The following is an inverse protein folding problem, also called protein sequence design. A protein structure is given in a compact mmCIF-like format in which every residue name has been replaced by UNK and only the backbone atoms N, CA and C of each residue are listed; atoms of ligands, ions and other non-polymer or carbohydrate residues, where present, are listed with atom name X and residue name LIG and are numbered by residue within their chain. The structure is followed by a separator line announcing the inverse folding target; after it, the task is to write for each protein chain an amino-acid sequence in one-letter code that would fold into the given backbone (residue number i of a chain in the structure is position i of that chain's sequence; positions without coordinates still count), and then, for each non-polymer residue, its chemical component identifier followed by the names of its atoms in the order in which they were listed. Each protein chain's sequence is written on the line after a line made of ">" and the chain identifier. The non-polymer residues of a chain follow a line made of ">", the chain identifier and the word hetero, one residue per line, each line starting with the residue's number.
data_IF_948522188388
#
_entry.id   IF_948522188388
#
_cell.length_a   1.000
_cell.length_b   1.000
_cell.length_c   1.000
_cell.angle_alpha   90.00
_cell.angle_beta   90.00
_cell.angle_gamma   90.00
#
_symmetry.space_group_name_H-M   'P 1'
#
loop_
_entity.id
_entity.type
_entity.pdbx_description
1 polymer ?
#
# COMPACT_ATOMS: atom_id res chain seq x y z
N UNK A 1 -17.99 -44.40 14.56
CA UNK A 1 -17.27 -46.08 14.25
C UNK A 1 -17.55 -46.53 13.10
N UNK A 2 -16.59 -46.07 12.25
CA UNK A 2 -14.88 -46.76 12.25
C UNK A 2 -14.03 -46.12 12.03
N UNK A 3 -12.56 -46.83 13.03
CA UNK A 3 -11.17 -46.16 13.37
C UNK A 3 -10.37 -46.87 12.36
N UNK A 4 -9.64 -45.72 11.60
CA UNK A 4 -8.50 -46.17 11.02
C UNK A 4 -7.22 -46.02 11.53
N UNK A 5 -6.41 -46.83 11.77
CA UNK A 5 -5.56 -46.93 12.88
C UNK A 5 -4.40 -46.19 12.28
N UNK A 6 -3.71 -45.29 12.98
CA UNK A 6 -2.70 -44.97 13.52
C UNK A 6 -1.80 -45.46 13.52
N UNK A 7 -0.69 -46.14 11.93
CA UNK A 7 -0.09 -46.47 11.79
C UNK A 7 1.23 -45.32 12.14
N UNK A 8 1.66 -45.73 13.42
CA UNK A 8 3.15 -44.83 13.60
C UNK A 8 3.83 -45.44 13.03
N UNK A 9 4.47 -44.53 12.01
CA UNK A 9 5.68 -44.80 11.40
C UNK A 9 6.85 -44.10 11.67
N UNK A 10 7.43 -44.58 13.06
CA UNK A 10 8.51 -43.86 13.47
C UNK A 10 9.22 -42.81 12.32
N UNK A 11 9.05 -41.74 11.98
CA UNK A 11 9.94 -41.19 10.74
C UNK A 11 11.35 -41.06 11.42
N UNK A 12 12.40 -42.24 11.14
CA UNK A 12 13.69 -41.75 11.24
C UNK A 12 14.22 -40.47 10.91
N UNK A 13 15.15 -39.75 12.29
CA UNK A 13 15.11 -38.65 11.52
C UNK A 13 17.49 -38.78 10.89
N UNK A 14 17.09 -38.75 9.79
CA UNK A 14 17.85 -38.90 8.86
C UNK A 14 18.12 -37.84 7.85
N UNK A 15 19.19 -37.11 6.80
CA UNK A 15 19.21 -36.49 6.54
C UNK A 15 19.08 -37.00 4.76
N UNK A 16 18.94 -38.12 4.83
CA UNK A 16 19.05 -39.25 3.43
C UNK A 16 17.91 -39.17 2.53
N UNK A 17 17.62 -38.54 2.54
CA UNK A 17 15.96 -38.64 1.75
C UNK A 17 15.34 -37.44 0.65
N UNK A 18 17.08 -36.76 1.55
CA UNK A 18 16.80 -35.09 0.56
C UNK A 18 17.32 -34.89 -0.93
N UNK A 19 18.27 -36.19 -1.29
CA UNK A 19 19.36 -36.24 -2.29
C UNK A 19 18.70 -36.54 -3.60
N UNK A 20 17.86 -37.50 -3.44
CA UNK A 20 17.39 -38.25 -4.58
C UNK A 20 16.60 -38.32 -5.93
N UNK A 21 15.54 -37.22 -5.63
CA UNK A 21 14.47 -36.82 -6.56
C UNK A 21 14.72 -35.15 -6.60
N UNK A 22 15.31 -35.03 -6.11
CA UNK A 22 15.99 -33.23 -6.41
C UNK A 22 17.14 -32.82 -7.09
N UNK A 23 17.80 -33.77 -6.98
CA UNK A 23 18.85 -33.87 -8.01
C UNK A 23 18.20 -33.75 -9.61
N UNK A 24 17.72 -34.46 -10.36
CA UNK A 24 17.00 -34.85 -11.90
C UNK A 24 15.98 -33.69 -12.14
N UNK A 25 15.36 -32.63 -11.35
CA UNK A 25 14.48 -31.66 -11.51
C UNK A 25 15.47 -30.26 -11.25
N UNK A 26 17.20 -30.26 -10.99
CA UNK A 26 17.97 -29.27 -10.58
C UNK A 26 17.93 -28.31 -12.19
N UNK A 27 18.48 -29.55 -13.00
CA UNK A 27 19.37 -28.67 -14.56
C UNK A 27 18.03 -27.31 -15.49
N UNK A 28 16.74 -27.98 -15.55
CA UNK A 28 15.87 -27.17 -16.27
C UNK A 28 15.34 -25.66 -15.51
N UNK A 29 15.75 -26.08 -14.15
CA UNK A 29 15.06 -24.86 -13.19
C UNK A 29 15.97 -24.15 -13.50
N UNK A 30 17.43 -24.49 -13.06
CA UNK A 30 18.78 -23.32 -13.37
C UNK A 30 18.99 -22.73 -14.02
N UNK A 31 18.34 -23.29 -15.27
CA UNK A 31 18.54 -22.90 -16.87
C UNK A 31 17.75 -22.11 -17.19
N UNK A 32 16.46 -22.23 -16.80
CA UNK A 32 15.38 -21.17 -17.02
C UNK A 32 15.51 -20.06 -15.86
N UNK A 33 16.01 -19.81 -14.88
CA UNK A 33 16.20 -19.16 -13.91
C UNK A 33 17.22 -18.38 -14.11
N UNK A 34 18.79 -18.61 -15.09
CA UNK A 34 19.51 -17.71 -15.57
C UNK A 34 18.76 -17.21 -16.48
N UNK A 35 17.98 -17.60 -17.41
CA UNK A 35 17.12 -16.64 -19.13
C UNK A 35 16.57 -15.87 -18.35
N UNK A 36 16.41 -16.16 -17.23
CA UNK A 36 14.97 -15.16 -16.33
C UNK A 36 15.98 -14.09 -15.59
N UNK A 37 17.39 -14.33 -15.78
CA UNK A 37 18.09 -13.15 -15.24
C UNK A 37 18.00 -13.15 -12.98
N UNK A 38 17.48 -14.58 -12.92
CA UNK A 38 16.95 -14.66 -11.08
C UNK A 38 18.37 -15.78 -10.83
N UNK A 39 19.63 -15.10 -10.90
CA UNK A 39 20.70 -15.99 -10.72
C UNK A 39 20.75 -16.35 -8.94
N UNK A 40 19.84 -15.18 -7.87
CA UNK A 40 20.10 -15.39 -6.53
C UNK A 40 19.23 -16.27 -6.34
N UNK A 41 18.19 -16.96 -6.86
CA UNK A 41 17.48 -17.72 -6.58
C UNK A 41 18.03 -19.38 -7.08
N UNK A 42 17.84 -20.26 -6.18
CA UNK A 42 18.31 -21.45 -6.37
C UNK A 42 16.99 -22.46 -6.21
N UNK A 43 16.32 -23.03 -6.82
CA UNK A 43 15.19 -23.88 -6.34
C UNK A 43 15.22 -24.95 -5.89
N UNK A 44 16.42 -25.20 -5.37
CA UNK A 44 16.73 -26.38 -4.23
C UNK A 44 16.55 -26.38 -3.11
N UNK A 45 16.51 -24.60 -2.76
CA UNK A 45 16.73 -24.49 -1.18
C UNK A 45 15.40 -24.54 -0.20
N UNK A 46 14.39 -24.70 -1.26
CA UNK A 46 12.95 -24.44 -0.94
C UNK A 46 12.22 -25.72 -1.54
N UNK A 47 11.49 -26.31 -0.18
CA UNK A 47 10.73 -27.62 -0.79
C UNK A 47 9.15 -27.18 -1.04
N UNK A 48 8.99 -27.33 -2.64
CA UNK A 48 8.12 -27.10 -3.11
C UNK A 48 6.92 -28.03 -2.57
N UNK A 49 6.93 -29.24 -2.48
CA UNK A 49 6.03 -30.49 -1.89
C UNK A 49 5.36 -30.26 -0.39
N UNK A 50 5.88 -29.07 0.39
CA UNK A 50 5.53 -28.63 1.31
C UNK A 50 4.54 -27.30 1.67
N UNK A 51 3.54 -27.00 2.31
CA UNK A 51 3.15 -25.76 2.44
C UNK A 51 4.21 -25.05 3.02
N UNK A 52 4.37 -23.46 2.71
CA UNK A 52 5.25 -22.75 2.87
C UNK A 52 5.17 -22.23 4.64
N UNK A 53 5.62 -22.27 6.10
CA UNK A 53 5.82 -22.35 6.92
C UNK A 53 5.70 -21.25 7.22
N UNK A 54 4.78 -20.41 7.65
CA UNK A 54 4.56 -19.25 8.11
C UNK A 54 5.53 -18.97 9.48
N UNK A 55 6.52 -18.40 9.65
CA UNK A 55 7.36 -18.03 9.94
C UNK A 55 6.51 -17.16 11.58
N UNK A 56 6.71 -18.13 12.41
CA UNK A 56 5.85 -17.38 13.85
C UNK A 56 6.50 -16.16 14.00
N UNK A 57 5.72 -15.16 14.18
CA UNK A 57 5.99 -13.61 14.60
C UNK A 57 7.16 -13.74 15.84
N UNK A 58 7.70 -14.70 16.68
CA UNK A 58 8.76 -14.70 17.65
C UNK A 58 9.93 -14.85 17.12
N UNK A 59 10.50 -15.17 15.62
CA UNK A 59 11.84 -15.81 15.74
C UNK A 59 12.15 -15.64 14.54
N UNK A 60 13.44 -14.87 13.75
CA UNK A 60 14.43 -15.09 12.46
C UNK A 60 13.72 -14.80 11.30
N UNK A 61 12.43 -14.02 11.00
CA UNK A 61 11.75 -14.06 10.26
C UNK A 61 10.60 -12.62 10.20
N UNK A 62 10.42 -11.63 10.75
CA UNK A 62 9.72 -10.60 11.18
C UNK A 62 10.40 -9.17 11.20
N UNK A 63 10.11 -8.40 10.20
CA UNK A 63 10.61 -7.10 10.01
C UNK A 63 11.39 -6.32 10.99
N UNK A 64 10.19 -6.71 11.97
CA UNK A 64 10.62 -5.75 13.93
C UNK A 64 9.79 -7.12 14.41
N UNK A 65 9.65 -6.25 16.18
CA UNK A 65 9.71 -7.47 17.20
C UNK A 65 8.26 -6.84 17.46
N UNK A 66 7.29 -8.07 17.41
CA UNK A 66 6.04 -8.18 17.72
C UNK A 66 5.32 -6.73 18.74
N UNK A 67 5.90 -6.90 19.97
CA UNK A 67 5.65 -5.38 20.18
C UNK A 67 5.79 -4.22 20.07
N UNK A 68 6.48 -4.17 18.84
CA UNK A 68 7.15 -2.64 18.15
C UNK A 68 5.84 -2.70 17.18
N UNK A 69 6.02 -3.81 16.46
CA UNK A 69 4.51 -3.84 15.85
C UNK A 69 3.29 -3.45 16.41
N UNK A 70 2.67 -3.88 17.64
CA UNK A 70 1.57 -3.37 18.09
C UNK A 70 1.61 -2.36 18.51
N UNK A 71 2.76 -1.48 19.09
CA UNK A 71 3.03 0.09 19.43
C UNK A 71 3.30 0.88 17.83
N UNK A 72 3.55 0.31 16.85
CA UNK A 72 3.05 0.69 15.33
C UNK A 72 1.97 1.11 15.50
N UNK A 73 1.22 0.36 15.24
CA UNK A 73 -0.07 0.27 14.58
C UNK A 73 -1.52 0.46 16.09
N UNK A 74 -0.89 0.25 17.12
CA UNK A 74 -1.99 0.66 17.94
C UNK A 74 -1.49 2.45 18.43
N UNK A 75 -0.11 2.24 18.63
CA UNK A 75 0.44 4.40 19.44
C UNK A 75 0.23 5.24 18.44
N UNK A 76 0.75 4.75 17.01
CA UNK A 76 0.20 5.72 15.83
C UNK A 76 -1.07 6.07 15.47
N UNK A 77 -1.84 4.63 15.50
CA UNK A 77 -3.02 5.47 15.06
C UNK A 77 -4.03 6.04 16.26
N UNK A 78 -3.42 6.07 17.33
CA UNK A 78 -4.15 6.77 18.51
C UNK A 78 -3.34 8.09 18.35
N UNK A 79 -2.58 7.87 18.36
CA UNK A 79 -1.58 9.28 18.65
C UNK A 79 -2.34 10.45 17.44
N UNK A 80 -2.56 9.90 15.80
CA UNK A 80 -3.13 10.42 14.77
C UNK A 80 -4.56 10.84 15.22
N UNK A 81 -5.45 10.10 15.95
CA UNK A 81 -6.63 10.27 16.58
C UNK A 81 -6.71 11.23 17.38
N UNK A 82 -5.36 11.41 18.23
CA UNK A 82 -5.77 12.57 19.59
C UNK A 82 -5.51 13.65 18.91
N UNK A 83 -4.45 13.51 17.95
CA UNK A 83 -4.22 14.48 17.04
C UNK A 83 -5.07 15.26 16.03
N UNK A 84 -6.04 14.78 15.38
CA UNK A 84 -7.09 14.88 14.72
C UNK A 84 -7.97 15.27 15.66
N UNK A 85 -8.55 14.66 16.92
CA UNK A 85 -9.56 14.90 17.81
C UNK A 85 -9.17 16.46 18.56
N UNK A 86 -7.81 16.96 18.86
CA UNK A 86 -7.71 17.98 19.52
C UNK A 86 -7.60 19.26 18.31
N UNK A 87 -6.94 19.04 16.81
CA UNK A 87 -7.21 19.79 16.23
C UNK A 87 -8.72 20.43 15.86
N UNK A 88 -9.90 19.23 16.05
CA UNK A 88 -11.35 19.42 15.64
C UNK A 88 -12.18 19.89 17.07
N UNK A 89 -11.56 19.41 18.26
CA UNK A 89 -11.71 20.47 19.37
C UNK A 89 -11.33 22.06 19.42
N UNK A 90 -10.01 21.91 18.88
CA UNK A 90 -9.67 23.64 18.88
C UNK A 90 -10.61 24.40 17.92
N UNK A 91 -11.08 23.97 16.97
CA UNK A 91 -11.55 24.63 15.76
C UNK A 91 -13.43 24.46 16.43
N UNK A 92 -13.67 23.67 17.18
CA UNK A 92 -14.49 23.82 17.81
C UNK A 92 -14.94 24.63 18.46
N UNK A 93 -13.94 24.93 19.29
CA UNK A 93 -13.91 26.49 20.18
C UNK A 93 -14.04 27.30 19.50
N UNK A 94 -13.12 27.65 18.48
CA UNK A 94 -12.77 28.78 17.92
C UNK A 94 -14.25 29.42 16.79
N UNK A 95 -14.71 28.02 16.30
CA UNK A 95 -15.93 28.91 15.38
C UNK A 95 -17.37 28.42 15.93
N UNK A 96 -17.24 27.62 16.62
CA UNK A 96 -18.38 27.02 17.26
C UNK A 96 -19.36 26.20 16.66
N UNK A 97 -20.69 26.34 16.79
CA UNK A 97 -21.51 25.20 16.16
C UNK A 97 -22.08 25.72 14.76
N UNK A 98 -21.40 25.16 13.85
CA UNK A 98 -21.23 24.71 12.55
C UNK A 98 -22.27 23.87 11.58
N UNK A 99 -22.92 24.77 10.89
CA UNK A 99 -23.93 23.96 9.68
C UNK A 99 -23.21 22.91 8.82
N UNK A 100 -23.92 21.82 8.62
CA UNK A 100 -23.73 20.17 8.12
C UNK A 100 -22.80 20.97 6.38
N UNK A 101 -23.55 22.48 6.19
CA UNK A 101 -23.48 22.93 4.38
C UNK A 101 -22.12 23.27 4.60
N UNK A 102 -21.78 24.72 5.90
CA UNK A 102 -20.33 24.88 6.15
C UNK A 102 -19.52 23.91 6.75
N UNK A 103 -19.53 22.70 6.59
CA UNK A 103 -18.53 21.62 7.01
C UNK A 103 -18.21 21.48 5.54
N UNK A 104 -19.19 20.62 4.48
CA UNK A 104 -18.85 20.62 3.44
C UNK A 104 -17.90 21.64 2.61
N UNK A 105 -18.67 22.80 2.70
CA UNK A 105 -17.95 23.88 1.77
C UNK A 105 -17.18 24.97 2.07
N UNK A 106 -16.65 24.72 3.68
CA UNK A 106 -15.93 25.48 4.15
C UNK A 106 -16.41 26.97 4.45
N UNK A 107 -17.44 27.36 4.16
CA UNK A 107 -18.28 28.52 3.79
C UNK A 107 -17.85 29.12 2.43
N UNK A 108 -17.62 28.34 1.69
CA UNK A 108 -17.05 28.69 0.27
C UNK A 108 -15.23 29.42 0.39
N UNK A 109 -14.37 29.76 1.57
CA UNK A 109 -13.92 30.47 1.79
C UNK A 109 -12.35 30.11 2.07
N UNK A 110 -11.94 29.10 1.23
CA UNK A 110 -10.54 28.20 1.29
C UNK A 110 -9.69 29.01 0.46
N UNK A 111 -8.36 29.25 0.78
CA UNK A 111 -7.50 29.75 -0.18
C UNK A 111 -6.74 29.28 -0.66
N UNK A 112 -6.77 29.43 -1.92
CA UNK A 112 -5.82 28.94 -3.14
C UNK A 112 -4.96 27.82 -2.70
N UNK A 113 -4.13 28.40 -1.75
CA UNK A 113 -2.94 27.31 -1.27
C UNK A 113 -3.30 26.14 -0.43
N UNK A 114 -4.31 26.49 0.40
CA UNK A 114 -4.94 25.81 1.07
C UNK A 114 -5.49 24.15 -0.19
N UNK A 115 -6.26 24.71 -0.95
CA UNK A 115 -7.17 23.92 -1.87
C UNK A 115 -5.69 23.23 -2.79
N UNK A 116 -4.61 23.53 -3.43
CA UNK A 116 -3.22 22.99 -3.89
C UNK A 116 -3.20 22.11 -3.02
N UNK A 117 -2.50 22.33 -1.84
CA UNK A 117 -2.51 21.65 -0.21
C UNK A 117 -2.88 20.43 0.00
N UNK A 118 -4.24 20.36 -0.61
CA UNK A 118 -5.23 19.17 -0.34
C UNK A 118 -5.04 18.11 -1.67
N UNK A 119 -4.94 18.77 -2.50
CA UNK A 119 -5.22 18.09 -3.80
C UNK A 119 -3.23 16.92 -4.03
N UNK A 120 -2.25 17.59 -3.73
CA UNK A 120 -1.00 17.26 -3.77
C UNK A 120 -0.95 16.54 -2.37
N UNK A 121 -1.78 16.32 -1.34
CA UNK A 121 -1.94 15.14 -0.46
C UNK A 121 -2.62 13.89 -0.87
N UNK A 122 -3.77 13.94 -1.26
CA UNK A 122 -4.62 12.94 -2.15
C UNK A 122 -3.60 12.48 -3.24
N UNK A 123 -3.18 13.06 -3.89
CA UNK A 123 -2.55 12.40 -5.14
C UNK A 123 -1.17 11.41 -4.35
N UNK A 124 -0.60 11.62 -3.52
CA UNK A 124 0.28 11.03 -2.27
C UNK A 124 0.19 9.73 -1.82
N UNK A 125 -0.18 9.09 -2.46
CA UNK A 125 -0.54 7.67 -2.14
C UNK A 125 0.82 6.08 -2.23
N UNK A 126 0.68 5.57 -1.50
CA UNK A 126 2.11 4.75 -1.20
C UNK A 126 2.53 3.72 -1.85
N UNK A 127 1.71 3.82 -3.21
CA UNK A 127 2.13 3.08 -4.05
C UNK A 127 2.96 3.85 -5.57
N UNK A 128 2.67 5.23 -5.74
CA UNK A 128 3.60 6.57 -6.40
C UNK A 128 4.49 6.48 -5.20
N UNK A 129 4.32 6.42 -3.85
CA UNK A 129 5.82 6.79 -3.44
C UNK A 129 6.45 5.39 -3.30
N UNK A 130 6.21 4.42 -3.35
CA UNK A 130 7.12 3.06 -3.99
C UNK A 130 7.77 3.29 -5.00
N UNK A 131 7.15 3.76 -6.03
CA UNK A 131 7.07 3.37 -7.81
C UNK A 131 8.21 4.81 -7.87
N UNK A 132 7.96 6.16 -7.21
CA UNK A 132 8.93 6.98 -7.16
C UNK A 132 10.65 6.76 -6.52
N UNK A 133 10.62 6.18 -5.42
CA UNK A 133 11.61 5.73 -5.02
C UNK A 133 12.31 4.35 -5.44
N UNK A 134 11.19 3.73 -6.47
CA UNK A 134 12.26 2.80 -7.51
C UNK A 134 12.60 3.42 -8.41
N UNK A 135 12.19 4.56 -9.02
CA UNK A 135 12.90 5.59 -10.21
C UNK A 135 14.13 6.23 -9.45
N UNK A 136 13.96 6.53 -8.67
CA UNK A 136 15.24 7.12 -7.68
C UNK A 136 16.36 6.29 -7.56
N UNK A 137 15.71 4.91 -7.29
CA UNK A 137 16.93 3.94 -6.96
C UNK A 137 18.07 3.83 -8.20
N UNK A 138 16.79 3.66 -9.45
CA UNK A 138 17.23 3.31 -10.83
C UNK A 138 18.11 4.71 -11.61
N UNK A 139 17.73 5.52 -11.46
CA UNK A 139 18.39 6.85 -12.55
C UNK A 139 17.83 8.27 -11.40
N UNK A 140 18.68 7.74 -9.88
CA UNK A 140 19.00 9.23 -9.02
C UNK A 140 17.67 10.13 -8.71
N UNK A 141 18.03 11.38 -8.50
CA UNK A 141 17.02 12.30 -8.22
C UNK A 141 16.20 12.93 -9.62
N UNK A 142 16.55 12.37 -10.38
CA UNK A 142 15.98 12.83 -12.14
C UNK A 142 14.85 11.77 -12.15
N UNK A 143 14.97 10.53 -11.68
CA UNK A 143 13.72 9.70 -11.89
C UNK A 143 12.49 10.14 -11.19
N UNK A 144 12.63 10.48 -10.08
CA UNK A 144 11.45 11.21 -9.68
C UNK A 144 10.51 12.02 -10.13
N UNK A 145 12.03 13.29 -10.30
CA UNK A 145 11.45 14.34 -11.30
C UNK A 145 10.70 14.34 -12.56
N UNK A 146 11.13 13.72 -13.25
CA UNK A 146 10.33 13.19 -14.67
C UNK A 146 9.44 12.38 -14.25
N UNK A 147 9.07 11.31 -13.21
CA UNK A 147 7.43 10.97 -13.32
C UNK A 147 6.81 11.92 -12.18
N UNK A 148 6.78 12.84 -11.73
CA UNK A 148 6.09 13.38 -10.84
C UNK A 148 6.02 14.63 -12.07
N UNK A 149 6.63 15.53 -13.24
CA UNK A 149 6.64 16.01 -13.71
C UNK A 149 5.49 15.06 -15.03
N UNK A 150 5.59 14.24 -15.39
CA UNK A 150 4.75 13.34 -16.25
C UNK A 150 3.09 13.67 -15.64
N UNK A 151 2.85 13.31 -14.64
CA UNK A 151 2.00 13.10 -13.45
C UNK A 151 1.12 14.38 -13.57
N UNK A 152 2.07 15.85 -13.43
CA UNK A 152 1.50 16.97 -13.55
C UNK A 152 0.58 17.36 -14.56
N UNK A 153 1.14 16.70 -15.83
CA UNK A 153 0.00 17.09 -17.13
C UNK A 153 -0.85 17.06 -16.65
N UNK A 154 -1.29 15.49 -16.21
CA UNK A 154 -2.76 14.88 -16.28
C UNK A 154 -3.62 16.05 -15.21
N UNK A 155 -2.99 15.81 -13.89
CA UNK A 155 -3.20 17.04 -13.25
C UNK A 155 -3.89 18.61 -13.49
N UNK A 156 -3.34 18.75 -14.85
CA UNK A 156 -3.12 20.32 -15.28
C UNK A 156 -4.67 19.95 -16.41
N UNK A 157 -4.50 18.91 -17.48
CA UNK A 157 -6.03 18.61 -17.87
C UNK A 157 -7.14 18.53 -16.89
N UNK A 158 -7.23 17.40 -16.11
CA UNK A 158 -8.13 17.26 -14.93
C UNK A 158 -8.38 19.01 -14.37
N UNK A 159 -7.92 19.69 -14.49
CA UNK A 159 -8.06 20.73 -13.53
C UNK A 159 -8.86 22.04 -14.70
N UNK A 160 -8.53 21.68 -16.07
CA UNK A 160 -9.57 22.16 -17.02
C UNK A 160 -10.58 21.85 -17.37
N UNK A 161 -11.20 20.41 -17.53
CA UNK A 161 -12.50 19.54 -16.88
C UNK A 161 -13.35 20.19 -16.00
N UNK A 162 -12.34 20.05 -15.35
CA UNK A 162 -12.95 20.42 -13.75
C UNK A 162 -13.62 22.01 -13.58
N UNK A 163 -12.93 23.08 -13.76
CA UNK A 163 -13.56 24.26 -14.38
C UNK A 163 -15.01 24.13 -15.38
N UNK A 164 -14.82 23.58 -16.34
CA UNK A 164 -15.80 23.34 -17.58
C UNK A 164 -17.19 22.29 -16.66
N UNK A 165 -16.59 21.55 -16.29
CA UNK A 165 -17.87 20.73 -14.97
C UNK A 165 -18.46 21.88 -14.07
N UNK A 166 -17.55 22.69 -13.47
CA UNK A 166 -18.70 23.58 -12.73
C UNK A 166 -18.98 25.27 -13.42
N UNK A 167 -19.34 25.16 -14.68
CA UNK A 167 -19.56 26.24 -15.63
C UNK A 167 -20.80 25.77 -15.88
N UNK A 168 -20.99 24.18 -16.05
CA UNK A 168 -22.27 24.07 -16.61
C UNK A 168 -23.23 23.37 -15.81
N UNK A 169 -22.96 22.74 -14.33
CA UNK A 169 -23.26 22.21 -13.18
C UNK A 169 -23.01 23.08 -12.00
N UNK A 170 -23.34 24.32 -11.60
CA UNK A 170 -22.78 24.83 -10.47
C UNK A 170 -23.12 24.75 -9.27
N UNK A 171 -24.60 23.50 -9.43
CA UNK A 171 -24.62 23.57 -7.87
C UNK A 171 -24.45 21.85 -7.46
N UNK A 172 -23.95 21.20 -8.58
CA UNK A 172 -23.69 19.83 -8.08
C UNK A 172 -22.69 19.87 -6.46
N UNK A 173 -23.40 18.99 -6.17
CA UNK A 173 -22.31 18.70 -4.99
C UNK A 173 -21.28 17.60 -4.90
N UNK A 174 -21.64 16.32 -5.68
CA UNK A 174 -21.29 15.39 -5.61
C UNK A 174 -21.03 15.09 -7.10
N UNK A 175 -20.11 14.28 -7.80
CA UNK A 175 -20.24 13.77 -8.96
C UNK A 175 -21.56 13.09 -9.59
N UNK A 176 -22.15 12.38 -8.45
CA UNK A 176 -23.93 11.31 -8.87
C UNK A 176 -24.47 12.24 -9.48
N UNK A 177 -24.79 13.71 -8.53
CA UNK A 177 -25.33 14.71 -8.91
C UNK A 177 -24.91 15.04 -10.65
N UNK A 178 -24.50 14.94 -11.49
CA UNK A 178 -24.39 15.28 -12.46
C UNK A 178 -24.78 14.27 -13.53
N UNK A 179 -24.50 13.06 -13.68
CA UNK A 179 -25.98 12.30 -13.54
C UNK A 179 -27.37 11.91 -13.59
N UNK A 180 -27.60 13.05 -13.24
CA UNK A 180 -29.19 13.30 -12.76
C UNK A 180 -29.53 14.51 -13.57
N UNK A 181 -28.86 15.63 -14.04
CA UNK A 181 -29.17 16.84 -15.09
C UNK A 181 -29.17 16.39 -16.57
N UNK A 182 -30.61 15.67 -16.94
CA UNK A 182 -31.24 15.72 -18.08
C UNK A 182 -31.46 16.66 -18.69
#
# INVERSE_FOLDING_TARGET
>A
IPSFVRGQMSLPSDPVYLATTTAIQREPWVALGDSLGLTDFDPITVNWDLPAEWKDATLDGAIMNQGAGYALVLGFGAFFTALTMAATYLEARSTGAMSSEHFNTAGRNVKTGLTASVIVSQWTWAATLLQSSNQAWLYGISGPFWYAAGASIQVLLFGVLAIEVKRKASNAHTFLELSNFD
#
